data_IF_993129354925
#
_entry.id   IF_993129354925
#
_cell.length_a   1.000
_cell.length_b   1.000
_cell.length_c   1.000
_cell.angle_alpha   90.00
_cell.angle_beta   90.00
_cell.angle_gamma   90.00
#
_symmetry.space_group_name_H-M   'P 1'
#
loop_
_entity.id
_entity.type
_entity.pdbx_description
1 polymer ?
#
# COMPACT_ATOMS: atom_id res chain seq x y z
N UNK A 1 41.54 35.19 -6.73
CA UNK A 1 41.63 33.55 -6.51
C UNK A 1 40.58 33.65 -5.19
N UNK A 2 39.52 34.71 -4.47
CA UNK A 2 38.49 34.72 -3.36
C UNK A 2 37.15 33.48 -4.20
N UNK A 3 36.83 34.13 -5.37
CA UNK A 3 36.00 33.92 -6.16
C UNK A 3 35.99 32.11 -6.06
N UNK A 4 36.98 31.53 -6.14
CA UNK A 4 37.11 30.25 -6.21
C UNK A 4 36.23 29.56 -5.33
N UNK A 5 36.68 29.72 -4.37
CA UNK A 5 36.45 29.57 -3.24
C UNK A 5 34.88 29.41 -2.31
N UNK A 6 34.08 30.85 -2.98
CA UNK A 6 32.30 30.75 -2.80
C UNK A 6 31.73 29.47 -3.73
N UNK A 7 32.13 29.70 -4.73
CA UNK A 7 31.49 28.22 -5.77
C UNK A 7 31.59 27.00 -5.26
N UNK A 8 33.00 26.84 -4.16
CA UNK A 8 33.14 25.35 -3.32
C UNK A 8 32.52 25.58 -2.61
N UNK A 9 32.25 26.49 -1.63
CA UNK A 9 31.41 26.14 -0.55
C UNK A 9 29.40 26.55 -0.86
N UNK A 10 29.19 26.69 -1.83
CA UNK A 10 27.44 26.76 -2.60
C UNK A 10 27.35 25.59 -3.28
N UNK A 11 28.95 24.74 -3.62
CA UNK A 11 28.34 23.15 -4.08
C UNK A 11 28.32 22.30 -2.98
N UNK A 12 29.00 22.61 -1.67
CA UNK A 12 28.64 21.40 -0.87
C UNK A 12 27.58 22.20 0.31
N UNK A 13 26.87 23.01 0.20
CA UNK A 13 25.73 23.53 0.44
C UNK A 13 24.44 22.71 -0.13
N UNK A 14 24.65 22.62 -1.63
CA UNK A 14 23.80 22.02 -2.33
C UNK A 14 23.51 20.75 -2.12
N UNK A 15 25.09 20.01 -2.23
CA UNK A 15 25.01 18.32 -1.88
C UNK A 15 24.55 17.97 -1.00
N UNK A 16 24.86 19.15 0.58
CA UNK A 16 23.96 18.51 1.66
C UNK A 16 23.03 18.37 2.52
N UNK A 17 21.96 19.51 1.05
CA UNK A 17 20.68 19.41 0.53
C UNK A 17 20.02 18.69 0.37
N UNK A 18 20.32 18.30 -0.69
CA UNK A 18 20.51 16.81 -1.80
C UNK A 18 20.35 15.55 -1.19
N UNK A 19 21.49 15.60 -0.34
CA UNK A 19 21.77 14.35 0.69
C UNK A 19 21.01 14.22 1.98
N UNK A 20 20.21 15.30 2.51
CA UNK A 20 19.01 15.51 3.25
C UNK A 20 17.72 15.00 2.54
N UNK A 21 17.36 15.53 1.48
CA UNK A 21 16.32 15.29 1.03
C UNK A 21 16.36 13.34 0.26
N UNK A 22 17.31 13.21 -0.21
CA UNK A 22 17.64 11.56 -0.34
C UNK A 22 17.43 10.96 0.84
N UNK A 23 17.79 11.13 2.29
CA UNK A 23 18.25 10.50 3.24
C UNK A 23 16.37 10.57 3.97
N UNK A 24 15.96 11.71 3.86
CA UNK A 24 14.61 12.00 4.29
C UNK A 24 13.67 11.15 3.54
N UNK A 25 14.08 10.84 1.97
CA UNK A 25 13.15 10.15 0.89
C UNK A 25 13.47 8.63 1.28
N UNK A 26 14.71 8.02 1.72
CA UNK A 26 15.01 7.09 1.52
C UNK A 26 14.53 6.66 3.23
N UNK A 27 14.31 7.58 4.48
CA UNK A 27 13.85 7.09 5.30
C UNK A 27 12.11 7.05 5.38
N UNK A 28 11.65 7.24 4.42
CA UNK A 28 10.33 7.58 4.21
C UNK A 28 10.27 5.94 3.67
N UNK A 29 11.01 5.85 2.51
CA UNK A 29 10.68 4.62 1.70
C UNK A 29 11.29 3.21 2.52
N UNK A 30 12.00 3.33 3.87
CA UNK A 30 12.44 2.13 3.66
C UNK A 30 12.27 2.09 5.51
N UNK A 31 11.08 3.23 6.26
CA UNK A 31 10.88 2.53 7.85
C UNK A 31 9.57 2.16 6.86
N UNK A 32 9.04 2.45 5.80
CA UNK A 32 7.59 1.58 5.39
C UNK A 32 7.98 -0.18 4.67
N UNK A 33 9.15 -0.14 4.34
CA UNK A 33 9.34 -1.67 3.81
C UNK A 33 9.68 -2.59 5.30
N UNK A 34 9.69 -1.76 6.30
CA UNK A 34 9.95 -2.66 7.78
C UNK A 34 9.14 -3.11 8.37
N UNK A 35 7.66 -2.36 8.04
CA UNK A 35 6.22 -2.78 8.48
C UNK A 35 6.02 -3.62 8.37
N UNK A 36 6.45 -4.18 7.19
CA UNK A 36 6.40 -5.90 6.64
C UNK A 36 7.21 -6.94 8.00
N UNK A 37 7.96 -6.74 8.66
CA UNK A 37 8.84 -7.60 9.54
C UNK A 37 8.15 -7.00 11.07
N UNK A 38 7.41 -6.23 11.27
CA UNK A 38 6.82 -6.68 12.85
C UNK A 38 5.65 -6.78 13.01
N UNK A 39 4.69 -7.35 12.47
CA UNK A 39 3.58 -7.84 11.84
C UNK A 39 3.28 -9.26 12.29
N UNK A 40 4.20 -10.31 13.27
CA UNK A 40 4.52 -11.18 13.42
C UNK A 40 4.40 -11.37 15.26
N UNK A 41 3.28 -11.13 15.59
CA UNK A 41 3.31 -11.26 16.88
C UNK A 41 1.96 -11.06 17.09
N UNK A 42 0.84 -11.87 16.61
CA UNK A 42 -0.79 -12.28 16.95
C UNK A 42 -1.09 -13.30 16.05
N UNK A 43 -0.77 -14.41 16.40
CA UNK A 43 -1.43 -15.42 15.81
C UNK A 43 -2.84 -16.14 16.57
N UNK A 44 -4.05 -15.70 16.27
CA UNK A 44 -5.18 -16.50 17.02
C UNK A 44 -5.81 -17.37 16.00
N UNK A 45 -5.38 -18.11 15.53
CA UNK A 45 -6.48 -19.54 14.73
C UNK A 45 -8.20 -19.44 14.89
N UNK A 46 -8.66 -19.04 14.00
CA UNK A 46 -10.19 -19.89 14.26
C UNK A 46 -10.83 -19.88 12.29
N UNK A 47 -10.95 -21.34 11.89
CA UNK A 47 -11.54 -21.52 11.01
C UNK A 47 -13.10 -22.19 11.79
N UNK A 48 -14.34 -21.31 11.46
CA UNK A 48 -15.83 -22.35 11.48
C UNK A 48 -16.61 -21.91 10.74
N UNK A 49 -16.55 -22.34 9.56
CA UNK A 49 -18.38 -22.52 8.86
C UNK A 49 -18.91 -23.03 9.84
N UNK A 50 -20.60 -22.48 10.21
CA UNK A 50 -21.99 -22.27 9.80
C UNK A 50 -22.46 -21.49 10.80
N UNK A 51 -23.52 -21.64 9.96
CA UNK A 51 -24.84 -21.36 10.03
C UNK A 51 -25.26 -20.38 11.37
N UNK A 52 -26.01 -19.16 11.61
CA UNK A 52 -27.34 -19.22 12.05
C UNK A 52 -27.23 -18.10 13.45
N UNK A 53 -27.76 -16.98 13.17
CA UNK A 53 -28.34 -16.12 14.25
C UNK A 53 -28.27 -15.30 15.02
N UNK A 54 -27.99 -13.49 14.85
CA UNK A 54 -28.13 -12.77 16.26
C UNK A 54 -27.95 -12.70 17.43
N UNK A 55 -26.37 -11.48 17.24
CA UNK A 55 -26.58 -10.50 17.91
C UNK A 55 -25.14 -9.85 18.30
N UNK A 56 -25.47 -8.64 17.58
CA UNK A 56 -24.11 -7.72 17.94
C UNK A 56 -22.85 -7.38 17.76
N UNK A 57 -22.17 -6.37 17.08
CA UNK A 57 -21.39 -5.95 16.87
C UNK A 57 -19.96 -6.91 17.42
N UNK A 58 -20.14 -7.56 16.56
CA UNK A 58 -18.56 -8.18 15.98
C UNK A 58 -18.18 -7.47 15.19
N UNK A 59 -17.23 -6.18 15.70
CA UNK A 59 -16.60 -5.37 14.97
C UNK A 59 -15.69 -6.02 13.71
N UNK A 60 -16.45 -5.94 12.79
CA UNK A 60 -16.09 -6.66 11.78
C UNK A 60 -14.88 -6.22 10.75
N UNK A 61 -13.46 -5.88 11.29
CA UNK A 61 -12.42 -5.92 11.06
C UNK A 61 -11.83 -6.07 9.56
N UNK A 62 -11.99 -5.39 8.43
CA UNK A 62 -11.82 -6.11 6.99
C UNK A 62 -10.58 -6.51 7.19
N UNK A 63 -10.79 -7.33 5.82
CA UNK A 63 -9.57 -8.29 5.99
C UNK A 63 -9.21 -8.64 4.28
N UNK A 64 -8.01 -8.02 3.88
CA UNK A 64 -7.70 -8.14 2.38
C UNK A 64 -7.68 -9.56 1.57
N UNK A 65 -8.48 -10.09 0.73
CA UNK A 65 -8.12 -11.23 0.10
C UNK A 65 -7.26 -11.77 -0.26
N UNK A 66 -6.54 -10.49 -0.49
CA UNK A 66 -5.24 -10.83 -1.17
C UNK A 66 -3.59 -11.16 0.04
N UNK A 67 -3.74 -10.14 0.51
CA UNK A 67 -2.73 -10.10 2.26
C UNK A 67 -3.06 -11.13 3.02
N UNK A 68 -4.18 -11.40 3.26
CA UNK A 68 -4.95 -11.54 4.54
C UNK A 68 -4.56 -10.58 5.93
N UNK A 69 -4.43 -9.26 5.66
CA UNK A 69 -4.32 -8.62 6.85
C UNK A 69 -4.84 -7.51 7.17
N UNK A 70 -5.13 -6.96 7.94
CA UNK A 70 -6.32 -6.18 7.90
C UNK A 70 -5.60 -4.40 8.26
N UNK A 71 -5.98 -3.76 6.70
CA UNK A 71 -5.64 -2.62 6.75
C UNK A 71 -6.59 -1.89 5.98
N UNK A 72 -6.49 -0.25 5.28
CA UNK A 72 -7.48 0.45 5.01
C UNK A 72 -8.22 0.32 3.66
N UNK A 73 -9.17 -0.55 3.94
CA UNK A 73 -9.68 -0.72 2.67
C UNK A 73 -9.70 -0.08 1.09
N UNK A 74 -9.61 -0.49 0.32
CA UNK A 74 -9.98 0.23 -1.08
C UNK A 74 -11.08 -0.92 -1.79
N UNK A 75 -11.69 0.01 -2.85
CA UNK A 75 -13.07 -0.33 -3.46
C UNK A 75 -12.50 -0.40 -4.99
N UNK A 76 -12.67 -1.21 -5.96
CA UNK A 76 -12.69 -1.21 -7.40
C UNK A 76 -13.51 -1.25 -7.75
N UNK A 77 -14.07 -0.76 -9.12
CA UNK A 77 -15.36 -0.19 -9.80
C UNK A 77 -16.65 -1.71 -9.60
N UNK A 78 -16.13 -2.99 -9.48
CA UNK A 78 -17.43 -4.21 -9.01
C UNK A 78 -17.77 -4.46 -7.68
N UNK A 79 -17.17 -3.40 -6.70
CA UNK A 79 -18.09 -3.77 -5.56
C UNK A 79 -16.87 -4.07 -4.91
N UNK A 80 -16.04 -5.03 -4.80
CA UNK A 80 -14.62 -5.95 -4.21
C UNK A 80 -13.72 -5.13 -3.63
N UNK A 81 -13.86 -5.66 -2.56
CA UNK A 81 -12.89 -4.73 -1.31
C UNK A 81 -11.28 -5.41 -1.09
N UNK A 82 -10.21 -4.44 -1.27
CA UNK A 82 -9.05 -5.00 -0.89
C UNK A 82 -8.46 -3.87 -0.47
N UNK A 83 -6.93 -3.76 0.28
CA UNK A 83 -5.94 -3.10 0.55
C UNK A 83 -5.48 -2.36 -0.90
N UNK A 84 -5.71 -0.94 0.00
CA UNK A 84 -4.94 -0.27 -1.22
C UNK A 84 -3.74 -0.20 -1.89
N UNK A 85 -2.95 -1.13 -1.30
CA UNK A 85 -1.37 -1.54 -1.49
C UNK A 85 -1.61 -2.14 -2.18
N UNK A 86 -2.49 -3.56 -1.74
CA UNK A 86 -2.46 -4.75 -2.78
C UNK A 86 -3.07 -4.65 -3.89
N UNK A 87 -4.02 -4.20 -4.44
CA UNK A 87 -5.19 -3.53 -5.31
C UNK A 87 -4.15 -3.11 -6.50
N UNK A 88 -3.57 -1.85 -6.27
CA UNK A 88 -2.37 -1.37 -6.97
C UNK A 88 -1.36 -1.86 -7.47
N UNK A 89 -0.28 -2.72 -6.69
CA UNK A 89 0.44 -3.34 -7.08
C UNK A 89 0.03 -4.73 -7.69
N UNK A 90 -1.42 -5.31 -7.39
CA UNK A 90 -1.89 -6.38 -8.65
C UNK A 90 -2.24 -5.91 -9.51
N UNK A 91 -2.80 -4.26 -9.94
CA UNK A 91 -2.85 -3.33 -11.02
C UNK A 91 -1.60 -3.19 -11.77
N UNK A 92 -0.71 -2.82 -11.25
CA UNK A 92 0.51 -2.85 -11.76
C UNK A 92 1.16 -3.92 -12.95
N UNK A 93 1.09 -4.89 -12.14
CA UNK A 93 1.53 -6.58 -11.88
C UNK A 93 0.89 -7.04 -13.77
N UNK A 94 -0.23 -7.03 -13.31
CA UNK A 94 -0.86 -7.25 -15.01
C UNK A 94 -0.65 -6.40 -15.83
N UNK A 95 -0.39 -5.19 -15.34
CA UNK A 95 0.25 -4.33 -16.83
C UNK A 95 1.19 -4.92 -17.73
N UNK A 96 2.15 -5.01 -16.65
CA UNK A 96 3.41 -5.68 -17.51
C UNK A 96 3.58 -7.54 -17.55
N UNK A 97 2.58 -8.18 -17.71
CA UNK A 97 2.11 -9.07 -18.29
C UNK A 97 1.09 -9.36 -19.22
N UNK A 98 1.81 -8.05 -20.39
CA UNK A 98 0.54 -8.08 -21.66
C UNK A 98 -0.56 -8.03 -21.87
N UNK A 99 -1.59 -7.98 -20.42
CA UNK A 99 -2.66 -7.20 -20.39
C UNK A 99 -2.95 -5.97 -20.23
N UNK A 100 -3.49 -5.19 -20.75
CA UNK A 100 -3.18 -3.84 -21.34
C UNK A 100 -4.14 -3.19 -19.89
N UNK A 101 -5.30 -4.08 -19.53
CA UNK A 101 -6.62 -3.38 -18.20
C UNK A 101 -6.24 -4.36 -17.28
N UNK A 102 -6.04 -4.34 -16.05
CA UNK A 102 -6.07 -4.88 -14.49
C UNK A 102 -7.39 -5.32 -14.35
N UNK A 103 -7.64 -6.82 -13.95
CA UNK A 103 -8.82 -7.12 -13.71
C UNK A 103 -8.59 -7.94 -11.93
N UNK A 104 -9.93 -7.81 -11.45
CA UNK A 104 -10.95 -8.16 -10.05
C UNK A 104 -10.23 -9.45 -10.35
N UNK A 105 -9.53 -9.55 -8.81
CA UNK A 105 -8.65 -11.01 -8.68
C UNK A 105 -10.43 -12.48 -8.18
N UNK A 106 -11.12 -11.58 -7.70
CA UNK A 106 -12.75 -12.16 -7.14
C UNK A 106 -13.53 -12.58 -8.59
N UNK A 107 -13.88 -11.41 -9.48
CA UNK A 107 -14.82 -11.58 -10.28
C UNK A 107 -14.34 -11.30 -12.01
N UNK A 108 -12.91 -11.20 -11.72
CA UNK A 108 -12.30 -10.90 -13.05
C UNK A 108 -12.85 -9.59 -13.30
N UNK A 109 -13.29 -9.18 -13.27
CA UNK A 109 -14.12 -7.95 -14.26
C UNK A 109 -12.86 -7.03 -14.11
N UNK A 110 -13.01 -6.08 -15.64
CA UNK A 110 -11.85 -5.13 -15.93
C UNK A 110 -11.95 -3.92 -15.18
N UNK A 111 -10.97 -3.24 -14.75
CA UNK A 111 -11.07 -1.78 -13.93
C UNK A 111 -9.44 -0.87 -13.99
N UNK A 112 -9.35 0.16 -13.99
CA UNK A 112 -8.35 0.88 -14.20
C UNK A 112 -7.92 1.33 -12.72
N UNK A 113 -6.94 1.17 -12.78
CA UNK A 113 -6.03 1.69 -11.16
C UNK A 113 -6.59 3.49 -10.49
N UNK A 114 -6.63 4.24 -11.45
CA UNK A 114 -7.63 5.38 -11.26
C UNK A 114 -8.44 5.56 -11.06
N UNK A 115 -9.42 4.52 -10.65
CA UNK A 115 -11.04 3.95 -10.62
C UNK A 115 -10.98 3.61 -8.88
N UNK A 116 -9.88 3.29 -8.44
CA UNK A 116 -9.41 2.29 -7.30
C UNK A 116 -10.13 3.92 -6.17
N UNK A 117 -10.68 3.73 -4.93
CA UNK A 117 -10.94 4.44 -4.26
C UNK A 117 -10.94 4.10 -3.00
N UNK A 118 -10.44 4.42 -1.94
CA UNK A 118 -9.91 4.71 -0.54
C UNK A 118 -11.03 4.56 0.67
N UNK A 119 -11.41 3.84 1.31
CA UNK A 119 -12.37 3.65 2.45
C UNK A 119 -12.25 4.18 3.59
N UNK A 120 -12.26 5.05 4.24
CA UNK A 120 -12.17 5.13 5.04
C UNK A 120 -13.10 5.30 6.46
N UNK A 121 -13.96 5.22 6.22
CA UNK A 121 -14.91 4.97 7.39
C UNK A 121 -15.85 3.81 7.35
N UNK A 122 -15.21 2.55 7.07
CA UNK A 122 -15.46 0.70 7.59
C UNK A 122 -15.43 0.51 9.07
#
# INVERSE_FOLDING_TARGET
LKAFWIFRFLGYLTFLQVFIAITTWIYENFLINIQSVKSDEGCSEFREDSDVSNTEEVNSRFHCPICSTTHYPSCIPCGHLFCWHCIIQHAHNCINIDETTPRCPQCRAKFEANRVVPIFNL
#
